data_IF_847167369563
#
_entry.id   IF_847167369563
#
_cell.length_a   1.000
_cell.length_b   1.000
_cell.length_c   1.000
_cell.angle_alpha   90.00
_cell.angle_beta   90.00
_cell.angle_gamma   90.00
#
_symmetry.space_group_name_H-M   'P 1'
#
loop_
_entity.id
_entity.type
_entity.pdbx_description
1 polymer ?
#
# COMPACT_ATOMS: atom_id res chain seq x y z
N UNK A 1 -9.05 -14.61 -7.82
CA UNK A 1 -10.49 -13.73 -8.33
C UNK A 1 -9.94 -12.49 -8.49
N UNK A 2 -9.34 -11.56 -7.46
CA UNK A 2 -8.97 -10.23 -7.56
C UNK A 2 -8.08 -9.91 -9.03
N UNK A 3 -7.02 -10.80 -8.56
CA UNK A 3 -5.51 -10.86 -10.23
C UNK A 3 -5.88 -10.28 -11.24
N UNK A 4 -6.98 -11.62 -12.00
CA UNK A 4 -7.20 -11.83 -13.16
C UNK A 4 -8.49 -10.87 -13.32
N UNK A 5 -9.57 -9.98 -12.66
CA UNK A 5 -9.96 -9.28 -13.01
C UNK A 5 -9.35 -7.70 -13.19
N UNK A 6 -8.56 -7.29 -12.13
CA UNK A 6 -7.63 -6.40 -12.01
C UNK A 6 -7.34 -6.47 -13.54
N UNK A 7 -6.58 -7.58 -14.35
CA UNK A 7 -5.69 -7.97 -15.49
C UNK A 7 -6.37 -7.08 -16.63
N UNK A 8 -7.61 -8.16 -16.48
CA UNK A 8 -8.72 -8.27 -17.87
C UNK A 8 -8.98 -6.63 -18.00
N UNK A 9 -9.50 -6.12 -16.45
CA UNK A 9 -9.78 -4.49 -17.15
C UNK A 9 -8.94 -4.13 -17.40
N UNK A 10 -7.30 -3.86 -16.96
CA UNK A 10 -6.37 -3.28 -17.34
C UNK A 10 -5.56 -3.65 -18.83
N UNK A 11 -5.91 -4.46 -19.02
CA UNK A 11 -5.40 -5.48 -20.28
C UNK A 11 -6.54 -4.54 -21.52
N UNK A 12 -7.77 -4.63 -21.00
CA UNK A 12 -9.06 -3.68 -21.74
C UNK A 12 -8.70 -2.31 -22.00
N UNK A 13 -8.75 -1.61 -20.73
CA UNK A 13 -8.18 -0.43 -20.87
C UNK A 13 -7.43 -0.22 -22.08
N UNK A 14 -6.08 -0.58 -21.92
CA UNK A 14 -4.72 -0.38 -22.67
C UNK A 14 -4.83 -0.29 -23.77
N UNK A 15 -5.73 -1.55 -24.29
CA UNK A 15 -6.33 -1.83 -25.51
C UNK A 15 -6.84 -0.62 -26.20
N UNK A 16 -8.16 0.08 -25.73
CA UNK A 16 -8.46 1.05 -26.17
C UNK A 16 -8.25 2.41 -26.34
N UNK A 17 -7.49 2.21 -25.74
CA UNK A 17 -6.65 3.93 -25.32
C UNK A 17 -5.32 3.66 -25.44
N UNK A 18 -4.55 2.73 -26.37
CA UNK A 18 -2.59 2.14 -26.33
C UNK A 18 -1.80 3.77 -26.68
N UNK A 19 -2.45 4.31 -27.54
CA UNK A 19 -1.83 5.64 -28.12
C UNK A 19 -1.67 6.61 -27.16
N UNK A 20 -3.16 7.11 -26.31
CA UNK A 20 -3.23 8.01 -25.84
C UNK A 20 -2.15 7.95 -24.50
N UNK A 21 -2.58 6.22 -23.81
CA UNK A 21 -1.41 6.23 -23.00
C UNK A 21 -0.21 5.57 -22.94
N UNK A 22 0.52 5.64 -23.94
CA UNK A 22 1.72 5.39 -24.88
C UNK A 22 2.28 7.33 -24.94
N UNK A 23 1.49 8.07 -25.25
CA UNK A 23 1.76 9.55 -25.64
C UNK A 23 1.87 9.86 -24.23
N UNK A 24 1.20 10.06 -23.08
CA UNK A 24 1.17 10.37 -22.06
C UNK A 24 2.42 10.01 -21.11
N UNK A 25 2.79 8.40 -21.02
CA UNK A 25 3.96 8.08 -20.26
C UNK A 25 4.84 8.16 -21.11
N UNK A 26 5.02 8.56 -22.40
CA UNK A 26 6.05 8.83 -23.49
C UNK A 26 6.32 10.77 -22.51
N UNK A 27 4.96 11.49 -22.95
CA UNK A 27 5.38 12.70 -22.43
C UNK A 27 5.98 12.88 -20.67
N UNK A 28 5.55 12.35 -20.09
CA UNK A 28 6.00 12.27 -18.48
C UNK A 28 7.50 12.19 -18.39
N UNK A 29 7.72 10.81 -19.12
CA UNK A 29 9.35 10.13 -18.91
C UNK A 29 10.32 11.38 -19.90
N UNK A 30 9.85 11.98 -21.27
CA UNK A 30 10.48 13.00 -21.99
C UNK A 30 10.79 14.19 -20.64
N UNK A 31 9.65 14.98 -19.96
CA UNK A 31 9.70 15.73 -18.97
C UNK A 31 10.60 15.32 -17.69
N UNK A 32 10.44 13.97 -17.23
CA UNK A 32 11.05 13.48 -16.58
C UNK A 32 13.04 13.63 -16.66
N UNK A 33 13.03 13.12 -18.26
CA UNK A 33 14.64 12.89 -18.43
C UNK A 33 14.81 15.15 -18.75
N UNK A 34 13.92 15.63 -19.27
CA UNK A 34 14.33 17.22 -19.08
C UNK A 34 14.69 17.38 -17.57
N UNK A 35 14.39 17.06 -16.73
CA UNK A 35 14.78 17.33 -15.02
C UNK A 35 15.50 17.06 -15.02
N UNK A 36 16.23 15.92 -14.93
CA UNK A 36 17.12 15.25 -14.48
C UNK A 36 18.63 15.85 -15.75
N UNK A 37 18.30 16.24 -16.83
CA UNK A 37 19.31 16.95 -17.61
C UNK A 37 19.67 18.29 -17.14
N UNK A 38 18.36 19.20 -16.85
CA UNK A 38 18.45 20.45 -16.90
C UNK A 38 18.59 20.77 -15.66
N UNK A 39 18.52 19.85 -14.14
CA UNK A 39 18.44 19.84 -12.94
C UNK A 39 19.57 20.04 -12.21
N UNK A 40 20.08 21.10 -11.51
CA UNK A 40 21.66 21.25 -11.18
C UNK A 40 21.51 20.37 -9.70
N UNK A 41 20.54 20.49 -8.74
CA UNK A 41 20.73 20.25 -7.31
C UNK A 41 19.55 18.93 -7.20
N UNK A 42 19.72 17.83 -6.77
CA UNK A 42 18.71 16.62 -6.59
C UNK A 42 17.79 17.60 -5.64
N UNK A 43 17.58 18.20 -4.63
CA UNK A 43 16.86 19.14 -3.64
C UNK A 43 15.34 19.49 -4.85
N UNK A 44 15.91 20.12 -6.04
CA UNK A 44 14.76 20.43 -7.18
C UNK A 44 14.67 19.45 -7.91
N UNK A 45 15.33 18.31 -8.22
CA UNK A 45 15.13 17.19 -9.21
C UNK A 45 14.12 16.36 -8.61
N UNK A 46 14.33 15.84 -7.34
CA UNK A 46 13.45 14.72 -6.70
C UNK A 46 12.02 14.86 -6.39
N UNK A 47 11.83 16.25 -6.06
CA UNK A 47 10.51 16.89 -5.72
C UNK A 47 9.37 16.18 -7.33
N UNK A 48 10.14 17.41 -7.82
CA UNK A 48 9.45 17.50 -9.71
C UNK A 48 8.79 16.17 -10.12
N UNK A 49 10.26 15.31 -10.03
CA UNK A 49 10.15 13.89 -10.46
C UNK A 49 9.04 13.39 -9.52
N UNK A 50 8.90 13.61 -8.42
CA UNK A 50 8.14 12.80 -7.20
C UNK A 50 6.25 13.92 -7.81
N UNK A 51 6.41 14.63 -8.39
CA UNK A 51 5.25 15.03 -8.57
C UNK A 51 4.82 14.55 -10.12
N UNK A 52 5.76 14.57 -10.66
CA UNK A 52 5.02 13.94 -12.08
C UNK A 52 4.88 12.21 -11.99
N UNK A 53 5.17 12.17 -11.03
CA UNK A 53 5.11 10.24 -10.91
C UNK A 53 3.63 10.15 -10.28
N UNK A 54 3.62 11.25 -9.29
CA UNK A 54 2.02 11.60 -8.87
C UNK A 54 1.02 11.79 -10.06
N UNK A 55 1.21 12.76 -11.09
CA UNK A 55 0.57 12.82 -11.89
C UNK A 55 0.24 11.50 -12.93
N UNK A 56 1.29 10.55 -13.18
CA UNK A 56 0.98 9.29 -14.21
C UNK A 56 0.49 8.63 -12.95
N UNK A 57 0.11 8.54 -12.37
CA UNK A 57 -0.71 7.54 -10.78
C UNK A 57 -2.05 8.50 -11.25
N UNK A 58 -2.50 9.40 -11.26
CA UNK A 58 -3.69 10.09 -11.63
C UNK A 58 -4.55 9.56 -12.87
N UNK A 59 -3.45 9.52 -14.10
CA UNK A 59 -3.74 9.12 -15.35
C UNK A 59 -4.12 7.41 -15.39
N UNK A 60 -3.41 7.16 -14.86
CA UNK A 60 -3.62 5.49 -14.74
C UNK A 60 -5.05 5.63 -14.02
N UNK A 61 -5.25 6.05 -12.70
CA UNK A 61 -6.17 5.91 -12.51
C UNK A 61 -7.20 6.64 -13.05
N UNK A 62 -7.53 7.10 -13.56
CA UNK A 62 -8.96 7.85 -14.60
C UNK A 62 -8.65 7.14 -16.03
N UNK A 63 -7.90 6.34 -16.40
CA UNK A 63 -7.84 5.53 -16.94
C UNK A 63 -8.06 4.42 -17.03
N UNK A 64 -7.73 3.67 -15.63
CA UNK A 64 -8.65 2.09 -15.04
C UNK A 64 -10.33 2.11 -14.98
N UNK A 65 -10.96 3.67 -13.92
CA UNK A 65 -11.99 4.00 -14.28
C UNK A 65 -12.97 4.26 -15.60
N UNK A 66 -12.30 4.26 -16.65
CA UNK A 66 -12.83 4.30 -18.04
C UNK A 66 -13.02 5.66 -18.39
N UNK A 67 -12.92 6.56 -17.70
CA UNK A 67 -12.52 8.29 -17.80
C UNK A 67 -11.83 8.63 -19.49
N UNK A 68 -11.93 9.15 -19.90
CA UNK A 68 -10.84 9.95 -21.09
C UNK A 68 -9.52 10.68 -20.27
N UNK A 69 -8.41 10.37 -20.59
CA UNK A 69 -7.14 10.75 -20.40
C UNK A 69 -6.69 12.44 -20.91
N UNK A 70 -5.75 12.90 -20.43
CA UNK A 70 -5.24 14.18 -20.82
C UNK A 70 -4.14 14.56 -20.89
N UNK A 71 -3.20 15.13 -20.85
CA UNK A 71 -2.03 15.54 -20.56
C UNK A 71 -1.79 16.87 -19.01
N UNK A 72 -3.23 17.20 -19.06
CA UNK A 72 -3.26 18.10 -17.89
C UNK A 72 -2.88 17.35 -16.68
N UNK A 73 -3.75 15.79 -16.85
CA UNK A 73 -3.60 15.08 -15.38
C UNK A 73 -1.90 14.85 -15.03
N UNK A 74 -1.27 14.70 -16.22
CA UNK A 74 0.36 15.05 -15.38
C UNK A 74 0.40 16.15 -14.27
N UNK A 75 -0.36 17.20 -15.15
CA UNK A 75 0.22 18.51 -14.03
C UNK A 75 -0.58 18.46 -13.11
N UNK A 76 -1.85 17.83 -12.89
CA UNK A 76 -2.01 17.94 -11.28
C UNK A 76 -1.36 18.00 -9.84
N UNK A 77 -0.75 16.84 -9.51
CA UNK A 77 -0.22 16.81 -8.84
C UNK A 77 0.70 18.60 -8.53
N UNK A 78 0.93 19.32 -9.74
CA UNK A 78 1.82 20.37 -9.35
C UNK A 78 0.77 21.60 -8.97
N UNK A 79 -0.50 21.62 -9.14
CA UNK A 79 -1.55 22.41 -7.95
C UNK A 79 -1.59 22.41 -7.09
N UNK A 80 -1.11 21.59 -6.07
CA UNK A 80 -0.44 21.39 -4.74
C UNK A 80 0.58 21.01 -4.69
N UNK A 81 1.99 21.11 -5.35
CA UNK A 81 2.86 21.22 -5.44
C UNK A 81 3.64 20.42 -3.93
N UNK A 82 4.21 21.72 -3.29
CA UNK A 82 4.36 21.22 -1.46
C UNK A 82 4.08 19.84 -0.97
N UNK A 83 2.28 19.79 -1.11
CA UNK A 83 1.72 18.74 -0.63
C UNK A 83 2.13 17.21 -1.38
N UNK A 84 2.20 17.19 -2.37
CA UNK A 84 2.14 15.95 -3.65
C UNK A 84 3.88 16.00 -3.23
N UNK A 85 4.83 16.78 -3.55
CA UNK A 85 6.18 16.16 -3.53
C UNK A 85 6.49 16.40 -2.44
N UNK A 86 6.10 16.55 -0.49
CA UNK A 86 6.51 16.39 0.63
C UNK A 86 5.51 14.88 0.50
N UNK A 87 4.45 14.65 0.33
CA UNK A 87 4.13 13.36 0.54
C UNK A 87 4.66 12.07 -0.20
N UNK A 88 5.09 12.61 -1.61
CA UNK A 88 5.77 11.39 -2.46
C UNK A 88 7.27 11.15 -1.76
N UNK A 89 7.94 12.06 -1.45
CA UNK A 89 9.28 12.28 -0.44
C UNK A 89 9.32 11.77 0.57
N UNK A 90 7.85 11.80 1.29
CA UNK A 90 7.95 11.10 2.48
C UNK A 90 7.65 9.37 2.35
N UNK A 91 7.10 9.17 1.45
CA UNK A 91 6.88 8.08 1.06
C UNK A 91 8.46 7.44 0.86
N UNK A 92 9.06 7.74 -0.29
CA UNK A 92 10.48 6.98 -0.56
C UNK A 92 11.54 7.64 0.52
N UNK A 93 11.82 8.15 1.45
CA UNK A 93 11.95 8.17 2.83
C UNK A 93 11.91 7.33 3.44
N UNK A 94 10.73 7.05 3.89
CA UNK A 94 10.35 5.55 4.56
C UNK A 94 10.74 4.97 3.99
N UNK A 95 10.81 4.00 2.51
CA UNK A 95 11.36 2.76 1.78
C UNK A 95 12.51 2.86 1.90
N UNK A 96 13.21 3.85 1.75
CA UNK A 96 14.84 3.57 2.13
C UNK A 96 15.70 3.15 3.37
N UNK A 97 14.29 4.22 4.22
CA UNK A 97 15.03 3.81 5.61
C UNK A 97 14.87 2.40 6.13
N UNK A 98 13.89 2.03 5.44
CA UNK A 98 13.53 0.32 6.01
C UNK A 98 14.95 -0.09 5.17
N UNK A 99 15.08 0.00 3.83
CA UNK A 99 16.14 -0.54 2.97
C UNK A 99 17.62 -0.48 3.87
N UNK A 100 17.81 0.36 4.42
CA UNK A 100 18.82 0.03 4.92
C UNK A 100 19.32 -0.65 5.97
N UNK A 101 18.40 -1.18 6.73
CA UNK A 101 18.51 -2.38 7.25
C UNK A 101 19.14 -3.55 6.97
N UNK A 102 20.38 -4.02 7.68
CA UNK A 102 21.25 -4.85 6.86
C UNK A 102 20.20 -6.35 6.86
N UNK A 103 20.08 -7.85 5.79
CA UNK A 103 19.78 -8.77 5.78
C UNK A 103 18.30 -8.60 5.45
N UNK A 104 17.57 -7.94 6.21
CA UNK A 104 15.95 -8.12 6.41
C UNK A 104 15.40 -6.56 5.71
N UNK A 105 16.30 -5.54 5.14
CA UNK A 105 15.78 -4.69 5.16
C UNK A 105 15.16 -4.73 4.24
N UNK A 106 16.08 -5.19 2.81
CA UNK A 106 15.49 -5.65 1.52
C UNK A 106 14.12 -6.24 1.55
N UNK A 107 13.67 -6.84 2.33
CA UNK A 107 12.63 -7.45 2.41
C UNK A 107 11.28 -6.60 3.44
N UNK A 108 11.77 -5.38 4.00
CA UNK A 108 10.66 -5.21 4.59
C UNK A 108 10.37 -3.58 3.87
N UNK A 109 11.67 -3.11 3.11
CA UNK A 109 11.41 -2.27 2.23
C UNK A 109 10.60 -2.42 0.92
N UNK A 110 10.06 -3.81 0.61
CA UNK A 110 9.19 -4.35 -0.54
C UNK A 110 7.89 -4.72 -0.33
N UNK A 111 8.09 -4.53 1.54
CA UNK A 111 7.08 -4.70 2.11
C UNK A 111 5.92 -3.33 2.49
N UNK A 112 6.92 -2.26 2.22
CA UNK A 112 6.58 -0.62 2.56
C UNK A 112 6.33 -0.62 1.49
N UNK A 113 7.14 -0.47 0.08
CA UNK A 113 6.61 -0.38 -0.65
C UNK A 113 5.44 -0.67 -1.65
N UNK A 114 4.94 -1.84 -0.95
CA UNK A 114 3.54 -2.02 -1.46
C UNK A 114 2.19 -0.94 -0.31
N UNK A 115 3.16 -1.45 0.77
CA UNK A 115 2.13 -0.37 1.64
C UNK A 115 1.84 1.06 1.46
N UNK A 116 2.99 1.33 0.50
CA UNK A 116 2.99 2.93 0.04
C UNK A 116 2.56 3.16 -0.81
N UNK A 117 1.92 2.28 -2.09
CA UNK A 117 1.31 1.98 -3.46
C UNK A 117 0.37 3.27 -3.31
N UNK A 118 -0.69 3.23 -2.51
CA UNK A 118 -1.66 3.99 -2.78
C UNK A 118 -1.61 5.66 -2.38
N UNK A 119 -0.50 6.03 -1.54
CA UNK A 119 0.03 7.53 -1.62
C UNK A 119 -0.39 8.31 -2.81
N UNK A 120 0.15 7.94 -3.89
CA UNK A 120 -0.08 9.21 -4.96
C UNK A 120 -1.29 9.15 -5.46
N UNK A 121 -2.22 7.95 -5.51
CA UNK A 121 -3.76 8.35 -5.78
C UNK A 121 -4.77 8.64 -4.63
N UNK A 122 -3.82 9.13 -3.08
CA UNK A 122 -4.98 9.37 -1.96
C UNK A 122 -4.22 11.07 -2.14
N UNK A 123 -3.40 11.15 -2.37
CA UNK A 123 -3.11 12.66 -2.47
C UNK A 123 -3.69 13.40 -3.88
N UNK A 124 -4.36 13.09 -4.73
CA UNK A 124 -4.76 13.36 -5.92
C UNK A 124 -6.01 13.55 -5.68
N UNK A 125 -6.51 12.77 -4.85
CA UNK A 125 -8.34 12.25 -4.51
C UNK A 125 -8.77 13.56 -3.58
N UNK A 126 -7.70 13.38 -2.69
CA UNK A 126 -8.14 13.94 -1.30
C UNK A 126 -7.47 14.78 -0.63
N UNK A 127 -7.70 16.03 -1.34
CA UNK A 127 -6.99 17.15 -1.29
C UNK A 127 -7.10 17.94 0.06
N UNK A 128 -8.08 17.21 0.83
CA UNK A 128 -7.92 17.97 2.58
C UNK A 128 -7.22 16.88 3.55
N UNK A 129 -6.38 15.86 3.23
CA UNK A 129 -5.76 14.82 3.50
C UNK A 129 -4.17 15.19 3.32
N UNK A 130 -3.46 15.39 4.51
CA UNK A 130 -2.03 15.82 4.28
C UNK A 130 -1.45 15.13 4.11
N UNK A 131 -0.15 15.42 3.94
CA UNK A 131 0.82 14.60 2.73
C UNK A 131 1.40 13.18 3.55
N UNK A 132 1.59 13.61 5.20
CA UNK A 132 1.83 11.98 6.05
C UNK A 132 0.24 11.13 6.53
N UNK A 133 -0.72 11.80 6.62
CA UNK A 133 -2.32 11.34 6.48
C UNK A 133 -2.26 10.59 5.62
N UNK A 134 -1.86 10.96 4.39
CA UNK A 134 -1.92 10.40 2.69
C UNK A 134 -1.01 8.69 2.76
N UNK A 135 -0.22 8.86 3.49
CA UNK A 135 1.10 7.60 3.85
C UNK A 135 0.09 6.89 4.63
N UNK A 136 -0.36 7.36 6.19
CA UNK A 136 -0.77 6.33 6.93
C UNK A 136 -2.24 5.25 6.31
N UNK A 137 -2.77 6.51 5.74
CA UNK A 137 -3.96 5.87 5.15
C UNK A 137 -3.67 4.93 4.18
N UNK A 138 -2.92 4.95 2.89
CA UNK A 138 -2.21 4.16 2.00
C UNK A 138 -1.80 2.44 3.02
N UNK A 139 -1.54 2.75 4.02
CA UNK A 139 -0.60 1.62 4.67
C UNK A 139 -2.16 0.81 5.12
N UNK A 140 -2.92 1.63 5.53
CA UNK A 140 -4.27 0.83 5.96
C UNK A 140 -4.67 0.19 4.86
N UNK A 141 -5.49 1.27 3.98
CA UNK A 141 -6.17 0.42 2.82
C UNK A 141 -5.36 -1.12 1.92
N UNK A 142 -4.33 -0.65 2.01
CA UNK A 142 -3.33 -1.72 1.11
C UNK A 142 -3.67 -2.94 2.08
N UNK A 143 -3.69 -3.15 3.57
CA UNK A 143 -3.27 -4.01 4.53
C UNK A 143 -4.32 -5.17 3.73
N UNK A 144 -3.99 -6.13 3.77
CA UNK A 144 -4.85 -7.45 3.14
C UNK A 144 -4.62 -7.76 1.70
N UNK A 145 -3.82 -6.73 1.01
CA UNK A 145 -3.85 -7.22 -0.30
C UNK A 145 -2.20 -6.93 -0.76
N UNK A 146 -1.01 -6.54 0.04
CA UNK A 146 0.48 -6.35 -0.40
C UNK A 146 0.85 -7.54 -0.87
N UNK A 147 0.91 -8.88 -0.63
CA UNK A 147 0.99 -10.29 -1.09
C UNK A 147 0.29 -10.49 -2.59
N UNK A 148 -1.41 -9.79 -2.78
CA UNK A 148 -1.74 -10.29 -3.81
C UNK A 148 -0.84 -9.07 -4.84
N UNK A 149 -0.68 -7.38 -4.42
CA UNK A 149 -0.12 -7.16 -5.13
C UNK A 149 1.22 -7.28 -5.89
N UNK A 150 1.98 -7.96 -4.46
CA UNK A 150 3.71 -8.55 -4.72
C UNK A 150 3.43 -9.83 -6.11
N UNK A 151 2.65 -10.74 -6.04
CA UNK A 151 2.70 -11.74 -6.82
C UNK A 151 2.04 -10.61 -8.14
N UNK A 152 1.24 -9.90 -8.31
CA UNK A 152 0.58 -9.56 -9.63
C UNK A 152 1.74 -9.19 -9.98
N UNK A 153 2.89 -8.28 -9.48
CA UNK A 153 4.18 -7.76 -10.40
C UNK A 153 5.15 -8.89 -10.18
N UNK A 154 5.02 -9.63 -9.65
CA UNK A 154 6.45 -10.76 -9.91
C UNK A 154 6.35 -11.80 -9.92
N UNK A 155 5.37 -12.81 -10.10
CA UNK A 155 4.87 -13.86 -10.98
C UNK A 155 5.42 -13.59 -12.70
N UNK A 156 4.72 -12.53 -13.28
CA UNK A 156 4.44 -11.70 -14.99
C UNK A 156 6.44 -11.59 -15.17
N UNK A 157 6.64 -10.89 -13.91
CA UNK A 157 8.06 -10.64 -14.54
C UNK A 157 9.28 -11.71 -14.78
N UNK A 158 8.73 -12.71 -13.25
CA UNK A 158 9.30 -13.76 -13.06
C UNK A 158 9.38 -14.33 -14.72
N UNK A 159 8.37 -15.20 -15.10
CA UNK A 159 8.26 -15.63 -16.40
C UNK A 159 8.41 -15.06 -17.68
N UNK A 160 8.32 -13.57 -17.63
CA UNK A 160 9.19 -12.77 -18.60
C UNK A 160 10.60 -13.26 -18.75
N UNK A 161 11.05 -12.75 -17.92
CA UNK A 161 12.41 -12.91 -17.55
C UNK A 161 12.88 -14.10 -18.03
N UNK A 162 12.26 -15.47 -17.14
CA UNK A 162 12.78 -17.05 -17.57
C UNK A 162 12.50 -17.03 -19.51
N UNK A 163 11.63 -16.45 -19.90
CA UNK A 163 11.13 -16.79 -21.74
C UNK A 163 12.57 -16.18 -21.91
N UNK A 164 13.03 -14.58 -21.57
CA UNK A 164 13.82 -14.10 -22.18
C UNK A 164 15.47 -14.22 -21.52
N UNK A 165 15.51 -15.29 -21.05
CA UNK A 165 17.06 -15.91 -20.44
C UNK A 165 17.01 -17.47 -21.51
N UNK A 166 15.70 -18.01 -21.26
CA UNK A 166 16.24 -19.37 -22.71
C UNK A 166 16.06 -18.45 -24.22
N UNK A 167 15.66 -17.15 -24.60
CA UNK A 167 15.66 -16.94 -25.93
C UNK A 167 16.84 -16.25 -26.09
N UNK A 168 18.13 -15.68 -24.58
CA UNK A 168 19.24 -15.46 -24.86
C UNK A 168 20.26 -16.69 -25.05
N UNK A 169 19.92 -17.61 -24.25
CA UNK A 169 20.82 -19.01 -24.42
C UNK A 169 20.73 -19.59 -26.08
N UNK A 170 19.38 -19.10 -26.29
CA UNK A 170 19.36 -20.42 -27.61
C UNK A 170 20.16 -19.10 -28.90
N UNK A 171 20.14 -17.75 -29.06
CA UNK A 171 20.69 -16.71 -29.36
C UNK A 171 22.64 -17.38 -29.20
N UNK A 172 23.12 -17.92 -28.65
CA UNK A 172 24.45 -18.37 -28.82
C UNK A 172 24.67 -19.63 -29.90
N UNK A 173 23.77 -19.98 -30.24
CA UNK A 173 23.95 -21.37 -31.11
C UNK A 173 24.63 -20.70 -32.35
N UNK A 174 25.50 -20.99 -33.37
CA UNK A 174 26.26 -20.39 -34.70
C UNK A 174 25.27 -20.51 -35.29
N UNK A 175 25.20 -19.59 -36.34
CA UNK A 175 24.06 -19.64 -37.53
C UNK A 175 22.88 -19.19 -37.19
N UNK A 176 22.18 -19.92 -36.49
CA UNK A 176 20.55 -19.26 -36.00
C UNK A 176 20.38 -18.81 -34.92
N UNK A 177 21.30 -18.28 -33.92
CA UNK A 177 21.35 -17.68 -32.78
C UNK A 177 20.87 -16.35 -33.13
N UNK A 178 21.50 -15.82 -34.45
CA UNK A 178 20.80 -14.34 -34.82
C UNK A 178 18.62 -14.24 -34.78
N UNK A 179 18.82 -15.00 -35.19
CA UNK A 179 17.16 -15.40 -35.42
C UNK A 179 16.87 -14.96 -34.22
N UNK A 180 17.19 -15.72 -32.88
CA UNK A 180 16.98 -15.55 -31.64
C UNK A 180 17.82 -14.14 -30.59
N UNK A 181 18.21 -13.80 -31.31
CA UNK A 181 18.80 -12.70 -30.72
C UNK A 181 17.87 -11.07 -31.13
N UNK A 182 17.54 -11.42 -32.64
CA UNK A 182 16.39 -10.50 -32.97
C UNK A 182 15.10 -10.60 -32.47
N UNK A 183 14.50 -11.63 -32.10
CA UNK A 183 13.24 -11.99 -31.26
C UNK A 183 13.49 -11.57 -29.71
N UNK A 184 14.58 -12.01 -29.30
CA UNK A 184 15.07 -11.31 -28.05
C UNK A 184 14.90 -9.55 -27.66
N UNK A 185 15.20 -9.03 -28.52
CA UNK A 185 15.43 -7.56 -28.95
C UNK A 185 13.79 -7.12 -28.82
N UNK A 186 13.06 -7.97 -29.83
CA UNK A 186 11.72 -7.11 -29.99
C UNK A 186 11.12 -8.07 -28.78
N UNK A 187 10.76 -8.63 -28.30
CA UNK A 187 10.50 -8.70 -26.85
C UNK A 187 10.74 -8.33 -25.85
N UNK A 188 12.38 -7.63 -25.89
CA UNK A 188 12.20 -6.78 -24.85
C UNK A 188 11.73 -5.23 -24.55
N UNK A 189 11.92 -4.79 -26.19
CA UNK A 189 11.29 -4.01 -26.65
C UNK A 189 10.05 -3.57 -26.72
N UNK A 190 9.15 -4.66 -26.70
CA UNK A 190 7.34 -4.84 -26.38
C UNK A 190 7.40 -4.81 -25.23
N UNK A 191 8.45 -5.27 -24.25
CA UNK A 191 8.11 -5.58 -22.84
C UNK A 191 8.22 -3.91 -22.34
N UNK A 192 9.27 -3.52 -22.45
CA UNK A 192 9.52 -2.15 -21.79
C UNK A 192 8.68 -1.22 -22.47
N UNK A 193 7.89 -1.09 -23.26
CA UNK A 193 6.52 0.26 -24.11
C UNK A 193 5.71 -0.63 -23.03
N UNK A 194 5.42 -1.91 -22.75
CA UNK A 194 3.93 -2.44 -22.63
C UNK A 194 4.22 -2.36 -20.76
N UNK A 195 5.58 -3.16 -20.39
CA UNK A 195 5.28 -3.34 -18.39
C UNK A 195 4.73 -2.03 -18.01
N UNK A 196 5.13 -0.70 -18.28
CA UNK A 196 5.24 0.65 -16.83
C UNK A 196 3.68 0.85 -17.23
N UNK A 197 3.00 0.59 -18.22
CA UNK A 197 1.55 0.71 -18.51
C UNK A 197 0.70 0.05 -17.54
N UNK A 198 1.21 -1.22 -18.44
CA UNK A 198 -0.01 -2.52 -17.33
C UNK A 198 0.40 -2.45 -15.94
N UNK A 199 1.69 -2.44 -15.68
CA UNK A 199 1.60 -2.22 -14.05
C UNK A 199 0.87 -1.05 -13.27
N UNK A 200 1.02 0.58 -14.39
CA UNK A 200 0.99 1.31 -13.73
C UNK A 200 -0.62 1.17 -13.53
N UNK A 201 -1.42 0.74 -14.39
CA UNK A 201 -3.22 0.34 -14.77
C UNK A 201 -3.56 -0.83 -13.12
N UNK A 202 -2.59 -1.35 -13.20
CA UNK A 202 -2.75 -2.71 -12.36
C UNK A 202 -3.00 -2.09 -10.80
N UNK A 203 -1.83 -1.50 -10.93
CA UNK A 203 -1.48 -0.68 -9.55
C UNK A 203 -2.90 0.31 -9.23
N UNK A 204 -3.39 1.04 -9.78
CA UNK A 204 -4.67 1.66 -10.15
C UNK A 204 -6.17 1.11 -9.60
N UNK A 205 -5.63 -0.28 -10.45
CA UNK A 205 -6.67 -1.12 -10.45
C UNK A 205 -6.91 -2.15 -8.83
N UNK A 206 -5.64 -1.94 -8.18
CA UNK A 206 -5.59 -1.96 -6.50
C UNK A 206 -6.11 -1.15 -5.88
N UNK A 207 -6.09 -0.07 -5.91
CA UNK A 207 -6.84 0.73 -4.98
C UNK A 207 -7.61 1.27 -5.38
N UNK A 208 -8.54 1.22 -7.00
CA UNK A 208 -9.81 1.22 -6.65
C UNK A 208 -10.78 -0.07 -6.02
N UNK A 209 -9.98 -1.32 -6.20
CA UNK A 209 -10.43 -2.15 -6.01
C UNK A 209 -10.57 -1.87 -4.35
N UNK A 210 -9.75 -1.56 -3.50
CA UNK A 210 -9.69 -0.99 -2.15
C UNK A 210 -10.71 0.12 -1.65
N UNK A 211 -10.79 0.54 -2.31
CA UNK A 211 -11.75 1.56 -1.93
C UNK A 211 -13.46 0.80 -2.24
N UNK A 212 -13.61 -0.19 -2.85
CA UNK A 212 -15.07 -0.94 -2.98
C UNK A 212 -15.18 -1.21 -2.12
N UNK A 213 -16.39 -1.41 -1.19
CA UNK A 213 -16.82 -2.08 0.65
C UNK A 213 -17.03 -3.62 0.16
N UNK A 214 -15.75 -3.95 0.23
CA UNK A 214 -16.19 -5.58 -0.24
C UNK A 214 -15.24 -6.05 1.06
N UNK A 215 -16.34 -6.30 2.04
CA UNK A 215 -15.96 -7.18 3.40
C UNK A 215 -14.16 -7.22 4.02
N UNK A 216 -13.11 -6.87 3.95
CA UNK A 216 -12.11 -7.40 4.27
C UNK A 216 -12.30 -8.69 5.43
N UNK A 217 -11.79 -9.93 4.73
CA UNK A 217 -11.50 -10.91 5.28
C UNK A 217 -10.67 -10.68 6.90
N UNK A 218 -11.65 -11.02 7.58
CA UNK A 218 -10.46 -10.68 8.98
C UNK A 218 -9.49 -11.27 8.98
N UNK A 219 -8.53 -10.37 9.22
CA UNK A 219 -6.81 -10.28 9.10
C UNK A 219 -6.88 -9.64 10.59
N UNK A 220 -7.33 -10.80 11.96
CA UNK A 220 -6.74 -10.11 13.10
C UNK A 220 -5.32 -10.63 13.28
N UNK A 221 -4.64 -9.42 13.40
CA UNK A 221 -2.99 -9.39 13.60
C UNK A 221 -2.37 -9.98 14.64
N UNK A 222 -1.56 -10.25 13.94
CA UNK A 222 -0.89 -11.72 15.15
C UNK A 222 -0.61 -10.79 16.43
N UNK A 223 -0.62 -11.21 17.55
CA UNK A 223 -1.28 -10.26 19.16
C UNK A 223 0.91 -10.52 19.04
N UNK A 224 1.49 -9.24 19.51
CA UNK A 224 2.63 -9.12 19.94
C UNK A 224 3.01 -10.21 20.93
N UNK A 225 4.06 -11.21 20.89
CA UNK A 225 4.67 -11.84 21.72
C UNK A 225 4.11 -11.50 22.95
N UNK A 226 3.63 -12.27 23.86
CA UNK A 226 3.49 -12.21 25.26
C UNK A 226 4.53 -12.68 26.09
N UNK A 227 5.28 -11.61 27.14
CA UNK A 227 6.34 -12.17 27.71
C UNK A 227 5.72 -13.37 28.08
N UNK A 228 6.44 -14.38 28.76
CA UNK A 228 6.26 -15.68 29.38
C UNK A 228 5.66 -14.96 31.01
N UNK A 229 4.56 -15.19 31.31
CA UNK A 229 4.29 -15.17 32.69
C UNK A 229 5.11 -16.30 33.14
N UNK A 230 5.59 -15.39 34.70
CA UNK A 230 6.46 -16.50 35.63
C UNK A 230 5.31 -17.15 36.57
N UNK A 231 5.32 -18.73 36.07
CA UNK A 231 4.35 -19.40 37.01
C UNK A 231 5.08 -19.51 38.34
N UNK A 232 4.38 -19.27 39.23
CA UNK A 232 4.89 -19.23 40.81
C UNK A 232 3.16 -19.84 41.31
N UNK A 233 3.59 -20.80 42.02
CA UNK A 233 2.77 -21.48 43.36
C UNK A 233 3.95 -22.49 43.82
N UNK A 234 3.84 -22.24 45.62
CA UNK A 234 2.84 -21.96 46.43
C UNK A 234 3.58 -21.25 47.46
N UNK A 235 3.02 -20.30 48.36
CA UNK A 235 2.94 -19.51 49.33
C UNK A 235 3.94 -20.64 50.28
N UNK A 236 4.87 -19.70 50.94
CA UNK A 236 5.50 -19.89 52.36
C UNK A 236 5.24 -18.62 52.87
N UNK A 237 4.57 -19.33 54.65
CA UNK A 237 4.32 -18.07 55.49
C UNK A 237 5.53 -17.34 55.88
N UNK A 238 5.64 -16.02 56.78
CA UNK A 238 5.45 -16.43 58.41
C UNK A 238 4.12 -14.80 58.72
N UNK A 239 3.32 -15.19 59.63
CA UNK A 239 3.36 -14.92 61.36
C UNK A 239 1.96 -13.80 61.21
N UNK A 240 0.88 -13.64 61.81
CA UNK A 240 0.17 -13.03 62.12
C UNK A 240 0.57 -11.66 62.69
N UNK A 241 -0.42 -10.88 63.31
CA UNK A 241 -0.71 -11.08 64.70
C UNK A 241 -2.44 -10.84 64.76
N UNK A 242 -3.16 -11.37 66.33
CA UNK A 242 -4.02 -11.54 66.83
C UNK A 242 -4.58 -10.33 66.59
N UNK A 243 -6.17 -10.35 66.91
CA UNK A 243 -6.40 -10.16 68.24
C UNK A 243 -8.50 -9.84 68.06
N UNK A 244 -9.27 -11.11 67.95
CA UNK A 244 -10.96 -10.72 68.52
C UNK A 244 -11.79 -10.69 68.00
N UNK A 245 -13.12 -11.02 68.00
CA UNK A 245 -14.67 -10.52 67.96
C UNK A 245 -14.86 -10.26 67.05
N UNK A 246 -16.36 -11.28 66.59
CA UNK A 246 -17.39 -11.27 66.63
C UNK A 246 -18.48 -10.50 65.67
N UNK A 247 -19.27 -10.33 64.52
CA UNK A 247 -20.56 -10.53 64.72
C UNK A 247 -20.68 -10.67 62.35
N UNK A 248 -21.74 -11.18 62.73
CA UNK A 248 -22.18 -11.34 61.15
C UNK A 248 -23.40 -10.76 61.20
N UNK A 249 -24.43 -10.81 60.12
CA UNK A 249 -24.19 -10.53 58.83
C UNK A 249 -24.77 -9.26 58.05
N UNK A 250 -24.52 -9.06 56.58
CA UNK A 250 -25.15 -8.34 55.66
C UNK A 250 -23.98 -7.99 54.67
N UNK A 251 -24.35 -7.38 53.51
CA UNK A 251 -25.17 -7.21 52.51
C UNK A 251 -24.00 -7.38 50.95
N UNK A 252 -24.38 -8.11 49.51
CA UNK A 252 -24.11 -7.54 48.57
C UNK A 252 -23.71 -6.74 47.80
N UNK A 253 -22.67 -6.20 47.48
CA UNK A 253 -22.43 -4.99 46.56
C UNK A 253 -21.47 -5.94 45.44
N UNK A 254 -22.17 -6.25 44.63
CA UNK A 254 -21.62 -6.65 43.13
C UNK A 254 -21.93 -5.54 42.28
N UNK A 255 -20.85 -4.56 41.96
CA UNK A 255 -21.21 -3.38 40.80
C UNK A 255 -22.32 -4.13 39.40
N UNK A 256 -23.27 -3.11 39.40
CA UNK A 256 -24.33 -3.80 38.34
C UNK A 256 -24.04 -2.89 36.64
N UNK A 257 -24.00 -3.72 36.17
CA UNK A 257 -24.16 -3.42 34.30
C UNK A 257 -24.51 -2.10 33.90
N UNK A 258 -23.91 -1.62 32.91
CA UNK A 258 -24.92 -0.15 32.41
C UNK A 258 -25.29 -0.19 31.48
N UNK A 259 -25.96 -0.20 31.33
CA UNK A 259 -26.84 0.15 29.94
C UNK A 259 -26.74 1.34 28.60
N UNK A 260 -26.68 1.47 27.70
CA UNK A 260 -26.30 2.02 26.52
C UNK A 260 -27.46 2.94 26.73
N UNK A 261 -28.36 4.45 26.13
CA UNK A 261 -29.10 5.00 26.20
C UNK A 261 -29.31 5.32 24.43
N UNK A 262 -28.44 5.10 24.06
CA UNK A 262 -28.19 5.34 22.15
C UNK A 262 -28.77 4.17 21.68
N UNK A 263 -28.36 2.98 22.27
CA UNK A 263 -28.24 1.65 21.52
C UNK A 263 -28.61 0.27 22.27
N UNK A 264 -28.78 0.42 23.72
CA UNK A 264 -29.45 -0.41 24.39
C UNK A 264 -28.81 -1.69 24.73
N UNK A 265 -27.29 -1.29 24.60
CA UNK A 265 -26.30 -2.53 25.26
C UNK A 265 -25.28 -1.94 26.52
N UNK A 266 -25.55 -3.70 26.92
CA UNK A 266 -25.20 -3.71 28.38
C UNK A 266 -23.46 -3.55 28.16
N UNK A 267 -22.87 -2.73 29.31
CA UNK A 267 -21.70 -2.60 29.21
C UNK A 267 -20.91 -2.62 30.81
N UNK A 268 -19.70 -2.97 30.88
CA UNK A 268 -19.85 -3.45 32.36
C UNK A 268 -19.14 -2.10 33.05
N UNK A 269 -19.34 -2.04 34.31
CA UNK A 269 -19.45 -1.38 35.69
C UNK A 269 -18.10 -0.48 35.23
N UNK A 270 -18.00 0.70 35.13
CA UNK A 270 -17.15 1.93 35.09
C UNK A 270 -16.55 2.07 34.16
N UNK A 271 -17.46 1.94 32.56
CA UNK A 271 -16.74 1.92 31.27
C UNK A 271 -17.49 3.57 31.01
N UNK A 272 -16.74 4.09 30.72
CA UNK A 272 -17.03 5.51 30.30
C UNK A 272 -17.77 5.65 28.84
N UNK A 273 -17.43 5.01 27.87
CA UNK A 273 -17.97 4.73 26.71
C UNK A 273 -18.30 3.92 26.15
N UNK A 274 -19.67 3.59 25.57
CA UNK A 274 -20.14 2.50 24.69
C UNK A 274 -18.98 1.28 24.07
N UNK A 275 -19.02 0.26 23.92
CA UNK A 275 -17.92 -0.64 23.33
C UNK A 275 -19.05 -0.56 21.52
N UNK A 276 -20.51 -0.38 21.96
CA UNK A 276 -20.99 -0.98 20.42
C UNK A 276 -21.19 0.39 19.72
N UNK A 277 -21.41 1.18 19.95
CA UNK A 277 -21.47 3.11 19.58
C UNK A 277 -20.62 3.94 19.89
N UNK A 278 -19.85 4.07 20.59
CA UNK A 278 -19.17 4.87 21.03
C UNK A 278 -19.93 6.04 21.60
N UNK A 279 -20.69 6.03 22.35
CA UNK A 279 -21.37 7.16 22.63
C UNK A 279 -20.54 7.32 24.48
N UNK A 280 -20.93 8.28 25.04
CA UNK A 280 -20.56 8.41 26.22
C UNK A 280 -21.63 7.86 27.42
N UNK A 281 -21.04 7.48 28.14
CA UNK A 281 -22.17 6.42 29.12
C UNK A 281 -21.13 7.43 30.20
N UNK A 282 -22.53 8.45 31.04
CA UNK A 282 -21.90 8.66 32.64
C UNK A 282 -21.89 8.37 33.67
#
# INVERSE_FOLDING_TARGET
MIISNIYKRAFNVLSKMPFKLWGLSLLSSLLTILVLVFGVLPIVIVPVIAVLSAGMAAVYLDGFNGKEVYSDQLFKGFKDFWRTAGGMCWKKLWIFIWFLVPIAGPFIAISKYYAYSFTPYILNEEKSVNATAALRKSMQDTNGYKLQMFCAEFIPNLLIYAVMAILALLSKIPFVGILFAVITVIVQLVYTLFAPLFFGLVHAGFYEYAKTPVKSTTYSAPQAPQTPQAQSAPVQTPVQPQTTEQAAPTENDTPKPITCPVCDSVNAPNTHFCYKCGSKLD
#
